data_IF_154434470425
#
_entry.id   IF_154434470425
#
_cell.length_a   1.000
_cell.length_b   1.000
_cell.length_c   1.000
_cell.angle_alpha   90.00
_cell.angle_beta   90.00
_cell.angle_gamma   90.00
#
_symmetry.space_group_name_H-M   'P 1'
#
loop_
_entity.id
_entity.type
_entity.pdbx_description
1 polymer ?
#
# COMPACT_ATOMS: atom_id res chain seq x y z
N UNK A 1 -9.56 -19.05 0.36
CA UNK A 1 -9.04 -18.49 -0.87
C UNK A 1 -8.59 -17.14 -0.51
N UNK A 2 -7.40 -16.61 -0.77
CA UNK A 2 -7.03 -15.41 -0.28
C UNK A 2 -6.81 -14.53 -1.60
N UNK A 3 -7.85 -13.50 -1.88
CA UNK A 3 -7.89 -13.37 -3.06
C UNK A 3 -6.82 -12.05 -3.12
N UNK A 4 -6.41 -12.00 -4.56
CA UNK A 4 -5.08 -11.32 -4.53
C UNK A 4 -4.99 -10.99 -6.34
N UNK A 5 -5.24 -9.41 -6.57
CA UNK A 5 -5.23 -8.66 -7.56
C UNK A 5 -3.91 -8.86 -8.18
N UNK A 6 -3.48 -9.31 -9.34
CA UNK A 6 -2.55 -9.36 -10.37
C UNK A 6 -2.90 -8.95 -11.77
N UNK A 7 -2.46 -8.48 -12.16
CA UNK A 7 -2.29 -7.89 -13.76
C UNK A 7 -0.89 -8.14 -14.34
N UNK A 8 -0.44 -8.61 -15.74
CA UNK A 8 0.52 -8.83 -16.29
C UNK A 8 1.34 -7.82 -16.37
N UNK A 9 0.56 -6.31 -16.86
CA UNK A 9 0.97 -5.07 -16.39
C UNK A 9 1.66 -4.35 -15.22
N UNK A 10 1.41 -5.07 -14.06
CA UNK A 10 2.12 -4.60 -13.08
C UNK A 10 3.80 -4.68 -13.06
N UNK A 11 3.93 -5.72 -14.04
CA UNK A 11 5.86 -5.21 -14.75
C UNK A 11 5.91 -4.43 -15.36
N UNK A 12 6.25 -3.25 -15.41
CA UNK A 12 5.98 -2.03 -16.48
C UNK A 12 7.87 -2.31 -16.65
N UNK A 13 8.25 -1.99 -18.18
CA UNK A 13 9.73 -1.28 -18.23
C UNK A 13 10.00 -0.27 -17.78
N UNK A 14 11.40 -0.18 -16.99
CA UNK A 14 11.73 0.68 -16.85
C UNK A 14 13.27 0.93 -17.56
N UNK A 15 14.16 1.99 -17.46
CA UNK A 15 15.48 1.96 -18.05
C UNK A 15 16.43 1.01 -17.30
N UNK A 16 17.67 0.74 -17.56
CA UNK A 16 18.45 -0.01 -16.85
C UNK A 16 19.37 1.00 -15.77
N UNK A 17 19.54 0.55 -14.71
CA UNK A 17 19.77 0.97 -13.40
C UNK A 17 18.53 2.13 -12.85
N UNK A 18 17.65 2.19 -13.47
CA UNK A 18 16.32 2.57 -12.39
C UNK A 18 16.15 1.81 -11.25
N UNK A 19 15.92 2.84 -9.83
CA UNK A 19 16.11 2.75 -8.87
C UNK A 19 15.02 1.69 -7.85
N UNK A 20 14.20 1.82 -9.13
CA UNK A 20 12.44 0.91 -8.57
C UNK A 20 12.77 -0.73 -9.13
N UNK A 21 12.76 -1.64 -8.28
CA UNK A 21 12.52 -2.86 -8.24
C UNK A 21 11.33 -3.26 -8.59
N UNK A 22 11.04 -3.19 -10.10
CA UNK A 22 9.70 -3.29 -10.84
C UNK A 22 9.52 -4.87 -10.86
N UNK A 23 10.77 -5.63 -11.00
CA UNK A 23 11.14 -7.11 -10.81
C UNK A 23 10.66 -7.67 -9.59
N UNK A 24 9.76 -7.00 -8.38
CA UNK A 24 9.46 -7.70 -7.68
C UNK A 24 7.80 -8.15 -7.69
N UNK A 25 7.06 -7.68 -8.91
CA UNK A 25 5.80 -7.42 -9.14
C UNK A 25 5.71 -8.66 -10.22
N UNK A 26 6.56 -9.15 -10.68
CA UNK A 26 6.28 -10.47 -11.50
C UNK A 26 7.14 -12.13 -10.26
N UNK A 27 8.21 -11.61 -9.74
CA UNK A 27 8.95 -12.64 -8.95
C UNK A 27 8.37 -13.10 -7.69
N UNK A 28 7.30 -12.13 -7.05
CA UNK A 28 6.17 -12.48 -5.88
C UNK A 28 5.11 -13.48 -5.99
N UNK A 29 4.56 -13.28 -7.28
CA UNK A 29 3.25 -13.82 -7.25
C UNK A 29 3.84 -15.37 -7.63
N UNK A 30 5.03 -15.44 -8.25
CA UNK A 30 5.96 -17.06 -8.84
C UNK A 30 5.90 -17.43 -7.18
N UNK A 31 6.90 -16.67 -6.37
CA UNK A 31 7.20 -17.54 -5.47
C UNK A 31 6.48 -18.17 -4.67
N UNK A 32 4.88 -17.12 -4.43
CA UNK A 32 4.06 -17.52 -3.73
C UNK A 32 3.32 -18.84 -4.30
N UNK A 33 3.37 -18.85 -5.79
CA UNK A 33 2.63 -20.26 -6.39
C UNK A 33 3.40 -21.38 -5.99
N UNK A 34 5.08 -21.42 -6.33
CA UNK A 34 5.96 -22.12 -6.17
C UNK A 34 6.12 -22.37 -4.79
N UNK A 35 6.13 -21.82 -3.59
CA UNK A 35 5.86 -22.55 -2.27
C UNK A 35 4.28 -22.78 -1.67
N UNK A 36 3.47 -22.55 -2.33
CA UNK A 36 2.09 -23.35 -2.50
C UNK A 36 1.76 -22.46 -1.70
N UNK A 37 1.84 -21.55 -1.40
CA UNK A 37 0.99 -20.24 -0.33
C UNK A 37 -0.05 -20.31 -1.15
N UNK A 38 -0.36 -19.87 -2.34
CA UNK A 38 -1.80 -19.53 -2.91
C UNK A 38 -1.80 -20.58 -4.18
N UNK A 39 -3.12 -21.07 -4.86
CA UNK A 39 -2.96 -21.40 -5.96
C UNK A 39 -3.57 -20.27 -7.37
N UNK A 40 -3.20 -20.97 -8.30
CA UNK A 40 -3.73 -20.03 -9.65
C UNK A 40 -5.46 -19.36 -9.24
N UNK A 41 -5.90 -19.93 -8.31
CA UNK A 41 -7.57 -19.58 -8.17
C UNK A 41 -7.58 -18.33 -7.09
N UNK A 42 -6.56 -18.23 -6.30
CA UNK A 42 -6.42 -17.22 -5.51
C UNK A 42 -6.20 -15.64 -6.37
N UNK A 43 -6.05 -15.66 -7.13
CA UNK A 43 -5.56 -14.56 -8.08
C UNK A 43 -6.37 -14.21 -9.02
N UNK A 44 -7.36 -12.63 -8.96
CA UNK A 44 -8.15 -12.21 -10.10
C UNK A 44 -7.04 -10.99 -11.13
N UNK A 45 -7.91 -10.55 -11.94
CA UNK A 45 -6.85 -9.82 -12.58
C UNK A 45 -8.25 -8.26 -13.09
N UNK A 46 -7.52 -7.61 -12.40
CA UNK A 46 -8.37 -5.98 -12.19
C UNK A 46 -8.36 -5.52 -13.69
N UNK A 47 -10.45 -5.02 -14.09
CA UNK A 47 -10.02 -4.32 -15.46
C UNK A 47 -9.49 -2.64 -15.31
N UNK A 48 -10.07 -1.86 -16.03
CA UNK A 48 -9.90 -0.02 -15.81
C UNK A 48 -10.67 0.03 -15.40
N UNK A 49 -10.84 0.99 -13.62
CA UNK A 49 -12.24 1.22 -12.74
C UNK A 49 -13.27 2.44 -13.97
N UNK A 50 -14.13 2.26 -13.28
CA UNK A 50 -15.24 3.78 -13.85
C UNK A 50 -14.47 5.05 -13.37
N UNK A 51 -14.02 5.86 -14.27
CA UNK A 51 -13.30 7.33 -14.15
C UNK A 51 -14.29 8.10 -13.07
N UNK A 52 -15.32 7.75 -12.35
CA UNK A 52 -15.77 8.37 -11.60
C UNK A 52 -15.10 8.27 -10.39
N UNK A 53 -14.74 7.20 -10.22
CA UNK A 53 -13.86 6.61 -8.57
C UNK A 53 -12.87 7.27 -8.32
N UNK A 54 -11.59 7.44 -9.54
CA UNK A 54 -10.31 8.75 -9.18
C UNK A 54 -11.08 9.58 -8.95
N UNK A 55 -11.55 10.20 -10.00
CA UNK A 55 -12.12 11.34 -9.72
C UNK A 55 -13.03 11.66 -8.76
N UNK A 56 -13.36 10.67 -7.36
CA UNK A 56 -13.66 11.37 -6.21
C UNK A 56 -12.32 11.48 -5.10
N UNK A 57 -11.27 11.42 -5.96
CA UNK A 57 -9.97 11.12 -4.89
C UNK A 57 -9.33 12.40 -5.24
N UNK A 58 -8.96 12.21 -7.06
CA UNK A 58 -8.46 13.34 -7.53
C UNK A 58 -8.58 14.39 -8.04
N UNK A 59 -8.12 15.73 -7.80
CA UNK A 59 -8.47 16.45 -8.77
C UNK A 59 -8.40 16.25 -10.27
N UNK A 60 -10.07 16.65 -10.89
CA UNK A 60 -9.99 16.50 -12.34
C UNK A 60 -9.25 17.02 -12.95
N UNK A 61 -8.96 18.58 -13.19
CA UNK A 61 -7.51 19.11 -13.89
C UNK A 61 -6.13 17.76 -13.99
N UNK A 62 -5.53 17.43 -12.50
CA UNK A 62 -4.42 16.63 -12.80
C UNK A 62 -4.96 15.44 -13.38
N UNK A 63 -5.98 14.71 -12.83
CA UNK A 63 -6.42 13.39 -13.54
C UNK A 63 -6.32 13.67 -15.31
N UNK A 64 -7.03 14.92 -15.75
CA UNK A 64 -6.90 15.27 -17.61
C UNK A 64 -5.87 15.02 -18.06
N UNK A 65 -5.09 15.69 -17.18
CA UNK A 65 -3.16 15.89 -17.90
C UNK A 65 -2.80 14.50 -17.48
N UNK A 66 -2.92 13.39 -16.50
CA UNK A 66 -2.21 12.12 -16.40
C UNK A 66 -2.79 11.25 -17.71
N UNK A 67 -4.10 11.50 -18.31
CA UNK A 67 -4.41 10.69 -19.28
C UNK A 67 -4.47 11.27 -20.46
N UNK A 68 -4.00 12.58 -20.74
CA UNK A 68 -3.72 13.14 -22.15
C UNK A 68 -2.14 13.48 -21.88
N UNK A 69 -1.40 12.70 -21.20
CA UNK A 69 0.49 12.96 -21.29
C UNK A 69 1.08 14.37 -21.30
N UNK A 70 0.07 15.47 -20.78
CA UNK A 70 0.30 16.31 -20.63
C UNK A 70 0.41 17.72 -19.58
N UNK A 71 1.42 16.31 -17.91
CA UNK A 71 1.82 16.91 -17.15
C UNK A 71 3.35 17.54 -17.90
N UNK A 72 3.48 18.75 -16.53
CA UNK A 72 4.69 19.51 -16.92
C UNK A 72 5.48 18.98 -16.57
N UNK A 73 6.57 19.28 -17.35
CA UNK A 73 7.87 18.47 -17.26
C UNK A 73 9.07 18.26 -15.00
N UNK A 74 8.50 19.51 -14.65
CA UNK A 74 8.76 19.65 -13.25
C UNK A 74 7.56 18.50 -12.62
N UNK A 75 6.77 18.10 -12.52
CA UNK A 75 5.40 17.31 -12.42
C UNK A 75 5.75 15.83 -12.59
N UNK A 76 6.03 15.55 -14.08
CA UNK A 76 6.51 14.22 -14.13
C UNK A 76 7.89 13.81 -13.88
N UNK A 77 8.80 14.60 -13.41
CA UNK A 77 9.79 14.49 -12.60
C UNK A 77 10.07 14.03 -11.25
N UNK A 78 8.83 14.27 -10.59
CA UNK A 78 8.71 14.25 -9.34
C UNK A 78 7.67 12.76 -9.06
N UNK A 79 7.22 12.67 -10.12
CA UNK A 79 6.70 10.77 -10.26
C UNK A 79 7.97 10.07 -10.29
N UNK A 80 8.61 10.40 -10.87
CA UNK A 80 10.27 9.59 -10.98
C UNK A 80 9.83 7.90 -11.99
N UNK A 81 8.91 8.41 -12.77
CA UNK A 81 8.71 7.36 -14.13
C UNK A 81 8.62 7.91 -15.23
N UNK A 82 8.94 7.27 -16.16
CA UNK A 82 9.31 7.90 -17.81
C UNK A 82 7.54 7.83 -17.70
N UNK A 83 7.10 9.29 -17.98
CA UNK A 83 5.38 8.54 -18.55
C UNK A 83 4.82 8.12 -20.19
N UNK A 84 4.14 7.33 -19.84
CA UNK A 84 3.55 6.68 -21.36
C UNK A 84 2.23 6.11 -20.81
N UNK A 85 1.34 6.35 -22.10
CA UNK A 85 -0.22 5.32 -22.06
C UNK A 85 0.31 4.02 -21.56
N UNK A 86 1.41 3.12 -20.98
CA UNK A 86 1.26 2.16 -20.76
C UNK A 86 1.17 2.10 -18.88
N UNK A 87 2.17 3.29 -18.43
CA UNK A 87 1.94 3.37 -17.19
C UNK A 87 1.23 3.99 -16.79
N UNK A 88 0.32 4.84 -17.41
CA UNK A 88 -1.07 4.76 -17.10
C UNK A 88 -1.99 4.30 -16.53
N UNK A 89 -2.50 2.93 -17.95
CA UNK A 89 -2.73 2.17 -18.08
C UNK A 89 -2.60 1.15 -16.44
N UNK A 90 -1.38 0.87 -16.22
CA UNK A 90 -0.71 0.19 -14.58
C UNK A 90 -1.29 1.00 -13.85
N UNK A 91 -1.52 2.27 -13.39
CA UNK A 91 -1.98 3.27 -12.08
C UNK A 91 -3.18 2.54 -12.06
N UNK A 92 -4.25 2.43 -13.28
CA UNK A 92 -5.35 2.71 -13.57
C UNK A 92 -6.00 0.83 -12.91
N UNK A 93 -5.36 0.25 -13.56
CA UNK A 93 -5.86 -1.44 -12.82
C UNK A 93 -5.31 -1.64 -11.70
N UNK A 94 -4.10 -0.69 -11.28
CA UNK A 94 -3.59 -0.72 -9.89
C UNK A 94 -4.90 -0.02 -9.14
N UNK A 95 -5.57 0.94 -9.29
CA UNK A 95 -6.62 1.14 -8.72
C UNK A 95 -8.03 0.61 -8.54
N UNK A 96 -8.21 -0.30 -9.65
CA UNK A 96 -9.47 -1.26 -10.03
C UNK A 96 -8.84 -2.56 -8.59
N UNK A 97 -7.47 -3.02 -9.07
CA UNK A 97 -7.11 -4.08 -7.99
C UNK A 97 -7.61 -3.60 -6.60
N UNK A 98 -7.44 -2.86 -6.23
CA UNK A 98 -7.56 -2.21 -4.64
C UNK A 98 -9.23 -1.99 -4.65
N UNK A 99 -10.04 -1.63 -5.18
CA UNK A 99 -11.48 -1.65 -5.73
C UNK A 99 -12.26 -3.27 -4.88
N UNK A 100 -11.65 -3.84 -6.33
CA UNK A 100 -12.12 -5.01 -6.50
C UNK A 100 -11.90 -5.99 -5.24
N UNK A 101 -10.32 -5.52 -4.47
CA UNK A 101 -10.09 -6.22 -3.43
C UNK A 101 -10.74 -6.05 -2.25
N UNK A 102 -10.96 -4.44 -2.57
CA UNK A 102 -12.30 -3.93 -0.70
C UNK A 102 -13.51 -4.85 -1.04
N UNK A 103 -14.02 -5.30 -2.10
CA UNK A 103 -15.28 -6.41 -1.99
C UNK A 103 -15.08 -7.63 -1.91
N UNK A 104 -13.95 -8.48 -2.36
CA UNK A 104 -13.69 -9.35 -2.06
C UNK A 104 -13.10 -9.84 -0.20
N UNK A 105 -12.46 -8.46 0.03
CA UNK A 105 -12.23 -8.68 1.23
C UNK A 105 -13.48 -8.78 2.44
N UNK A 106 -14.68 -7.52 2.12
CA UNK A 106 -15.47 -7.61 2.70
C UNK A 106 -16.29 -9.10 2.91
N UNK A 107 -16.12 -10.12 1.52
CA UNK A 107 -16.30 -11.24 1.88
C UNK A 107 -15.40 -12.75 2.34
N UNK A 108 -13.99 -12.53 2.13
CA UNK A 108 -13.30 -13.00 2.58
C UNK A 108 -12.75 -12.52 4.24
N UNK A 109 -13.00 -11.32 4.85
CA UNK A 109 -12.02 -11.28 5.41
C UNK A 109 -10.73 -10.57 5.56
N UNK A 110 -10.37 -10.93 3.77
CA UNK A 110 -9.22 -10.14 3.35
C UNK A 110 -8.60 -10.11 1.98
N UNK A 111 -8.18 -9.29 1.45
CA UNK A 111 -7.41 -9.41 0.09
C UNK A 111 -6.48 -8.61 -0.05
N UNK A 112 -5.50 -8.98 -1.29
CA UNK A 112 -4.43 -8.19 -1.76
C UNK A 112 -4.36 -7.48 -3.05
N UNK A 113 -3.26 -6.58 -3.02
CA UNK A 113 -3.05 -5.78 -4.26
C UNK A 113 -1.47 -6.08 -4.62
N UNK A 114 -1.12 -7.02 -5.49
CA UNK A 114 0.35 -7.15 -5.36
C UNK A 114 0.81 -5.86 -5.76
N UNK A 115 0.55 -4.55 -6.64
CA UNK A 115 1.10 -3.26 -7.52
C UNK A 115 0.80 -2.40 -6.06
N UNK A 116 -0.24 -2.28 -5.24
CA UNK A 116 -0.77 -1.06 -4.84
C UNK A 116 0.07 -0.98 -3.51
N UNK A 117 -0.78 0.28 -3.07
CA UNK A 117 0.33 1.40 -1.62
C UNK A 117 1.10 2.20 -2.70
N UNK A 118 -0.13 3.11 -3.24
CA UNK A 118 0.69 4.41 -3.91
C UNK A 118 0.20 5.27 -2.86
N UNK A 119 0.62 5.29 -1.50
CA UNK A 119 0.39 6.23 -0.48
C UNK A 119 0.92 8.05 -0.86
N UNK A 120 2.06 8.23 -1.88
CA UNK A 120 2.59 8.98 -2.22
C UNK A 120 1.96 10.29 -3.44
N UNK A 121 0.88 9.61 -4.06
CA UNK A 121 -0.16 10.03 -4.76
C UNK A 121 -1.16 11.31 -3.99
N UNK A 122 -1.24 12.78 -3.91
CA UNK A 122 -2.15 13.19 -3.68
C UNK A 122 -2.86 13.56 -4.18
N UNK A 123 -4.33 14.06 -4.19
CA UNK A 123 -5.18 14.64 -4.56
C UNK A 123 -4.86 15.23 -5.90
N UNK A 124 -3.76 16.36 -6.15
CA UNK A 124 -3.53 17.00 -7.63
C UNK A 124 -1.88 16.56 -8.00
N UNK A 125 -1.12 15.29 -7.74
CA UNK A 125 0.01 15.31 -8.17
C UNK A 125 -0.28 14.03 -7.82
N UNK A 126 1.12 13.13 -8.64
CA UNK A 126 2.01 12.11 -8.64
C UNK A 126 3.17 12.65 -7.82
N UNK A 127 3.65 11.76 -6.89
CA UNK A 127 4.61 11.68 -6.54
C UNK A 127 5.44 10.48 -5.89
N UNK A 128 7.03 10.23 -5.91
CA UNK A 128 7.35 9.78 -4.97
C UNK A 128 7.38 8.11 -5.51
N UNK A 129 7.12 7.54 -7.18
CA UNK A 129 6.58 6.71 -7.54
C UNK A 129 5.06 6.27 -7.17
N UNK A 130 3.76 7.59 -7.08
CA UNK A 130 2.59 7.10 -7.10
C UNK A 130 2.09 8.13 -8.02
N UNK A 131 1.23 7.64 -8.82
CA UNK A 131 0.83 8.65 -9.49
C UNK A 131 -0.54 8.55 -9.32
N UNK A 132 -1.71 7.64 -8.92
CA UNK A 132 -3.16 7.72 -8.18
C UNK A 132 -2.99 6.95 -7.42
N UNK A 133 -3.64 7.62 -5.49
CA UNK A 133 -3.88 6.72 -4.61
C UNK A 133 -4.84 5.91 -4.54
N UNK A 134 -3.99 4.42 -4.55
CA UNK A 134 -4.85 3.09 -4.64
C UNK A 134 -5.79 3.11 -3.41
N UNK A 135 -5.52 2.87 -2.15
CA UNK A 135 -5.77 2.92 -0.77
C UNK A 135 -6.61 4.26 -0.64
N UNK A 136 -6.78 5.08 -0.92
CA UNK A 136 -7.74 6.43 -1.11
C UNK A 136 -8.88 6.09 -2.06
N UNK A 137 -8.37 6.03 -3.08
CA UNK A 137 -9.67 5.04 -4.12
C UNK A 137 -10.44 4.27 -3.17
N UNK A 138 -9.88 3.18 -2.77
CA UNK A 138 -10.53 2.19 -2.20
C UNK A 138 -11.50 2.73 -1.36
N UNK A 139 -11.22 3.34 0.26
CA UNK A 139 -11.44 3.88 0.69
C UNK A 139 -12.38 4.89 0.65
N UNK A 140 -12.59 5.70 -0.65
CA UNK A 140 -13.56 6.73 -0.84
C UNK A 140 -14.97 5.56 -1.72
N UNK A 141 -14.49 4.99 -2.52
CA UNK A 141 -15.65 3.73 -3.03
C UNK A 141 -16.41 2.99 -2.02
N UNK A 142 -15.68 2.97 -0.65
CA UNK A 142 -16.40 2.12 0.15
C UNK A 142 -17.08 2.79 0.72
N UNK A 143 -16.91 4.36 0.92
CA UNK A 143 -18.03 5.47 1.45
C UNK A 143 -19.10 5.52 0.74
N UNK A 144 -18.47 5.51 -0.84
CA UNK A 144 -19.73 6.71 -1.50
C UNK A 144 -20.61 5.49 -1.73
N UNK A 145 -19.94 3.78 -1.66
CA UNK A 145 -21.23 2.45 -1.97
C UNK A 145 -21.78 2.22 -0.37
N UNK A 146 -21.37 2.94 0.98
CA UNK A 146 -21.66 2.36 2.38
C UNK A 146 -21.83 1.06 2.27
N UNK A 147 -20.77 0.92 1.68
CA UNK A 147 -19.82 -0.49 2.11
C UNK A 147 -19.30 -0.63 3.42
N UNK A 148 -18.25 0.62 3.95
CA UNK A 148 -18.03 0.68 5.24
C UNK A 148 -18.47 2.35 5.67
N UNK A 149 -18.29 2.57 6.99
CA UNK A 149 -18.96 3.93 7.71
C UNK A 149 -17.79 4.54 8.01
N UNK A 150 -16.53 3.59 8.69
CA UNK A 150 -15.49 4.26 9.10
C UNK A 150 -14.43 3.39 8.79
N UNK A 151 -13.28 3.95 8.16
CA UNK A 151 -11.81 2.67 7.65
C UNK A 151 -11.05 3.78 8.55
N UNK A 152 -10.03 2.40 8.68
CA UNK A 152 -8.53 3.23 9.36
C UNK A 152 -7.60 2.89 8.00
N UNK A 153 -7.00 3.44 7.90
CA UNK A 153 -6.00 3.31 7.05
C UNK A 153 -4.68 2.89 8.03
N UNK A 154 -4.22 2.00 8.18
CA UNK A 154 -2.77 1.37 8.72
C UNK A 154 -1.38 1.78 7.89
N UNK A 155 -0.84 2.66 7.90
CA UNK A 155 0.53 2.86 6.55
C UNK A 155 1.88 2.85 7.81
N UNK A 156 2.27 1.46 7.38
CA UNK A 156 4.14 1.30 7.94
C UNK A 156 4.82 0.83 6.60
N UNK A 157 4.34 1.22 5.49
CA UNK A 157 5.65 2.22 4.75
C UNK A 157 6.81 2.81 5.75
N UNK A 158 7.60 2.42 5.51
CA UNK A 158 9.32 3.49 6.06
C UNK A 158 9.21 5.16 5.48
N UNK A 159 8.11 5.41 4.52
CA UNK A 159 7.98 6.56 4.29
C UNK A 159 6.80 6.95 4.79
N UNK A 160 6.16 8.73 5.03
CA UNK A 160 5.03 8.88 5.48
C UNK A 160 4.48 8.98 4.64
N UNK A 161 3.07 8.18 4.06
CA UNK A 161 1.70 8.16 3.57
C UNK A 161 1.29 9.88 3.32
N UNK A 162 2.36 10.89 3.07
CA UNK A 162 1.80 12.19 2.48
C UNK A 162 0.62 12.66 1.90
N UNK A 163 0.39 11.52 0.95
CA UNK A 163 -0.60 11.54 -0.14
C UNK A 163 -1.94 11.17 0.45
N UNK A 164 -2.30 10.22 1.23
CA UNK A 164 -3.31 9.90 1.85
C UNK A 164 -3.34 10.80 2.74
N UNK A 165 -2.67 11.47 3.81
CA UNK A 165 -2.82 12.42 4.87
C UNK A 165 -3.38 13.64 4.36
N UNK A 166 -2.79 14.20 3.03
CA UNK A 166 -3.39 15.37 2.27
C UNK A 166 -5.49 15.03 2.04
N UNK A 167 -5.48 14.25 1.45
CA UNK A 167 -6.56 13.73 0.60
C UNK A 167 -7.47 13.39 2.00
N UNK A 168 -7.11 13.08 3.07
CA UNK A 168 -8.20 12.63 4.05
C UNK A 168 -8.45 13.76 5.08
N UNK A 169 -7.37 14.73 5.16
CA UNK A 169 -7.14 15.43 6.47
C UNK A 169 -8.90 16.63 6.84
N UNK A 170 -9.61 15.95 6.18
CA UNK A 170 -11.20 16.63 6.44
C UNK A 170 -11.98 15.84 6.62
N UNK A 171 -11.52 14.90 6.55
CA UNK A 171 -12.79 13.65 5.85
C UNK A 171 -12.87 12.39 7.55
N UNK A 172 -13.58 12.84 8.55
CA UNK A 172 -13.94 12.25 9.76
C UNK A 172 -14.28 10.56 9.58
N UNK A 173 -14.26 10.04 8.60
CA UNK A 173 -14.56 8.87 8.10
C UNK A 173 -13.90 7.94 7.94
N UNK A 174 -12.50 8.17 7.57
CA UNK A 174 -10.93 7.87 7.35
C UNK A 174 -10.27 7.74 8.50
N UNK A 175 -9.59 7.13 9.24
CA UNK A 175 -8.72 7.60 10.01
C UNK A 175 -6.94 7.33 9.25
N UNK A 176 -6.36 8.12 9.48
CA UNK A 176 -4.93 8.06 8.74
C UNK A 176 -4.30 7.97 9.94
N UNK A 177 -3.40 6.54 9.93
CA UNK A 177 -2.39 6.58 10.85
C UNK A 177 -1.14 5.75 10.16
N UNK A 178 0.04 6.58 10.54
CA UNK A 178 1.40 6.04 9.77
C UNK A 178 2.87 6.21 11.15
N UNK A 179 3.40 4.95 10.64
CA UNK A 179 4.67 4.69 11.22
C UNK A 179 5.71 4.96 10.54
N UNK A 180 6.34 6.01 10.01
CA UNK A 180 7.66 6.03 9.38
C UNK A 180 8.90 6.39 10.10
N UNK A 181 10.58 6.37 9.46
CA UNK A 181 11.42 7.18 9.60
C UNK A 181 11.18 8.31 9.31
N UNK A 182 12.04 9.20 10.98
CA UNK A 182 11.78 10.35 10.57
C UNK A 182 12.44 10.93 9.90
N UNK A 183 13.74 10.67 9.36
CA UNK A 183 14.61 11.24 8.37
C UNK A 183 14.64 10.60 7.34
N UNK A 184 13.42 9.81 6.92
CA UNK A 184 12.83 9.47 5.64
C UNK A 184 12.26 10.00 4.67
N UNK A 185 12.53 10.01 3.39
CA UNK A 185 11.15 11.11 2.52
C UNK A 185 9.29 10.96 2.89
N UNK A 186 8.57 11.86 2.93
CA UNK A 186 8.87 12.97 2.80
C UNK A 186 9.98 13.92 3.53
N UNK A 187 10.90 14.77 3.28
CA UNK A 187 11.50 15.78 4.19
C UNK A 187 10.43 16.74 5.10
N UNK A 188 9.50 17.19 4.24
CA UNK A 188 8.33 18.18 5.01
C UNK A 188 7.27 16.68 4.61
N UNK A 189 7.08 16.38 6.24
CA UNK A 189 5.39 15.41 6.75
C UNK A 189 4.81 16.05 6.42
N UNK A 190 3.00 15.63 5.85
CA UNK A 190 2.00 15.92 6.06
C UNK A 190 1.92 15.49 7.52
N UNK A 191 0.17 16.23 7.59
CA UNK A 191 -0.26 15.78 9.37
C UNK A 191 -1.16 14.60 9.00
N UNK A 192 -1.20 13.16 9.39
CA UNK A 192 -2.17 12.37 9.33
C UNK A 192 -2.82 13.17 10.63
N UNK A 193 -4.05 11.61 11.24
CA UNK A 193 -4.61 11.60 12.20
C UNK A 193 -3.82 11.41 12.94
N UNK A 194 -2.91 10.22 13.35
CA UNK A 194 -1.40 10.07 13.97
C UNK A 194 -0.27 9.62 13.10
N UNK A 195 0.73 10.17 12.95
CA UNK A 195 2.26 10.48 12.99
C UNK A 195 2.91 9.49 14.29
N UNK A 196 3.82 8.61 13.81
CA UNK A 196 4.64 7.71 14.51
C UNK A 196 6.36 8.10 14.03
N UNK A 197 6.65 9.24 14.14
CA UNK A 197 8.28 9.40 13.35
C UNK A 197 8.90 8.26 14.25
N UNK A 198 9.32 7.32 13.44
CA UNK A 198 11.05 6.57 14.27
C UNK A 198 12.32 7.79 13.67
N UNK A 199 13.37 6.91 14.99
CA UNK A 199 14.68 7.45 14.02
C UNK A 199 15.23 6.45 13.54
N UNK A 200 16.45 7.21 13.03
CA UNK A 200 16.98 5.77 12.12
C UNK A 200 17.62 4.68 13.17
N UNK A 201 17.46 3.35 12.03
CA UNK A 201 17.88 2.34 13.17
C UNK A 201 17.30 1.92 14.02
N UNK A 202 16.07 2.45 14.17
CA UNK A 202 14.98 1.46 15.13
C UNK A 202 14.95 0.21 15.29
N UNK A 203 15.38 -0.75 16.42
CA UNK A 203 15.11 -1.72 16.36
C UNK A 203 14.12 -2.44 16.32
N UNK A 204 13.85 -4.01 15.91
CA UNK A 204 12.33 -4.99 15.72
C UNK A 204 11.80 -4.54 16.97
N UNK A 205 12.82 -4.97 18.29
CA UNK A 205 11.94 -4.94 19.47
C UNK A 205 11.44 -3.13 19.50
N UNK A 206 11.89 -2.41 19.47
CA UNK A 206 11.06 -0.68 19.74
C UNK A 206 9.67 -0.73 18.86
N UNK A 207 9.99 -1.14 17.38
CA UNK A 207 8.96 -0.75 16.31
C UNK A 207 8.24 -1.70 16.67
N UNK A 208 8.13 -3.20 16.84
CA UNK A 208 7.09 -4.20 17.12
C UNK A 208 6.22 -3.85 18.53
N UNK A 209 6.68 -3.11 19.53
CA UNK A 209 6.38 -2.54 21.07
C UNK A 209 5.34 -1.33 20.87
N UNK A 210 5.60 -0.75 19.72
CA UNK A 210 5.00 0.62 19.39
C UNK A 210 3.42 0.02 18.40
N UNK A 211 4.19 -0.61 17.22
CA UNK A 211 2.54 -1.71 16.97
C UNK A 211 1.59 -2.19 17.82
N UNK A 212 2.24 -3.02 18.46
CA UNK A 212 1.58 -4.10 19.43
C UNK A 212 0.59 -3.12 20.45
N UNK A 213 1.15 -1.63 20.94
CA UNK A 213 0.72 -0.90 21.66
C UNK A 213 -0.52 -0.04 21.06
N UNK A 214 -0.26 0.72 19.71
CA UNK A 214 -0.65 1.15 19.12
C UNK A 214 -2.06 0.83 18.85
N UNK A 215 -1.96 0.07 17.77
CA UNK A 215 -3.03 -0.28 16.66
C UNK A 215 -4.72 -1.09 17.41
N UNK A 216 -4.11 -1.81 18.43
CA UNK A 216 -5.14 -2.23 19.03
C UNK A 216 -6.29 -1.40 19.68
N UNK A 217 -5.20 0.12 20.78
CA UNK A 217 -5.90 1.24 21.12
C UNK A 217 -7.03 1.92 19.46
N UNK A 218 -6.59 2.36 18.71
CA UNK A 218 -6.40 3.05 17.27
C UNK A 218 -8.38 2.21 16.99
N UNK A 219 -8.04 0.81 17.12
CA UNK A 219 -9.63 -0.07 16.45
C UNK A 219 -10.54 0.55 18.05
N UNK A 220 -9.98 -0.05 19.18
CA UNK A 220 -10.96 0.19 19.87
C UNK A 220 -11.81 1.87 20.25
N UNK A 221 -10.72 2.76 19.50
CA UNK A 221 -11.24 3.88 19.53
C UNK A 221 -11.80 4.27 18.67
N UNK A 222 -11.50 4.71 17.51
CA UNK A 222 -12.31 4.56 16.05
C UNK A 222 -13.25 3.52 15.32
N UNK A 223 -13.08 2.52 16.16
CA UNK A 223 -14.42 1.16 15.33
C UNK A 223 -14.65 1.15 14.02
N UNK A 224 -13.49 0.96 13.19
CA UNK A 224 -13.45 0.93 12.21
C UNK A 224 -14.18 -0.36 11.74
N UNK A 225 -15.31 -0.38 10.31
CA UNK A 225 -15.51 -1.13 9.91
C UNK A 225 -14.82 -1.94 8.54
N UNK A 226 -13.31 -1.58 8.39
CA UNK A 226 -13.05 -1.50 7.51
C UNK A 226 -11.54 -1.37 7.51
N UNK A 227 -10.79 -1.69 7.19
CA UNK A 227 -9.31 -1.37 7.51
C UNK A 227 -8.39 -1.84 6.23
N UNK A 228 -7.37 -1.20 5.96
CA UNK A 228 -6.38 -0.90 4.58
C UNK A 228 -5.06 -1.24 5.31
N UNK A 229 -4.17 -1.84 4.95
CA UNK A 229 -3.23 -2.52 5.37
C UNK A 229 -2.33 -1.86 4.89
N UNK A 230 -0.96 -1.29 4.81
CA UNK A 230 0.09 -1.10 3.76
C UNK A 230 1.04 -1.44 4.33
N UNK A 231 1.69 -2.65 3.64
CA UNK A 231 2.88 -3.78 4.34
C UNK A 231 4.27 -3.46 3.55
N UNK A 232 4.57 -2.21 3.65
CA UNK A 232 6.11 -1.90 2.99
C UNK A 232 6.97 -2.66 3.67
N UNK A 233 8.15 -3.21 3.07
CA UNK A 233 8.90 -4.29 3.64
C UNK A 233 10.39 -3.40 3.71
N UNK A 234 10.41 -1.80 2.92
CA UNK A 234 11.39 -0.94 2.96
C UNK A 234 11.64 -0.51 4.72
N UNK A 235 11.20 -0.84 5.41
CA UNK A 235 11.64 -0.99 7.10
C UNK A 235 12.83 -1.61 7.67
N UNK A 236 13.14 -2.67 6.49
CA UNK A 236 14.58 -3.39 6.58
C UNK A 236 15.65 -2.82 6.58
N UNK A 237 16.48 -3.28 7.52
CA UNK A 237 17.85 -2.57 8.11
C UNK A 237 18.76 -2.64 6.06
N UNK A 238 18.34 -3.31 5.23
CA UNK A 238 18.89 -3.45 4.12
C UNK A 238 18.76 -3.00 3.05
N UNK A 239 17.53 -2.00 3.52
CA UNK A 239 16.85 -1.14 2.55
C UNK A 239 17.47 0.11 2.22
N UNK A 240 17.91 0.20 0.83
CA UNK A 240 18.44 1.79 0.14
C UNK A 240 17.94 2.76 0.87
N UNK A 241 16.49 3.04 0.60
CA UNK A 241 15.58 3.86 0.64
C UNK A 241 15.27 4.06 2.15
N UNK A 242 14.84 3.26 2.61
CA UNK A 242 14.74 3.28 4.19
C UNK A 242 15.42 3.36 5.34
N UNK A 243 15.59 4.18 6.25
CA UNK A 243 16.43 3.79 7.37
C UNK A 243 16.64 3.41 8.55
N UNK A 244 15.10 2.62 8.88
CA UNK A 244 15.10 1.34 10.37
C UNK A 244 16.14 0.56 10.00
N UNK A 245 16.15 -0.20 10.97
CA UNK A 245 17.02 -1.51 11.53
C UNK A 245 16.35 -2.72 11.74
N UNK A 246 14.92 -2.30 11.11
CA UNK A 246 14.08 -3.76 11.29
C UNK A 246 14.98 -4.90 10.31
N UNK A 247 15.01 -6.50 11.35
CA UNK A 247 15.27 -7.62 10.53
C UNK A 247 14.10 -8.05 9.55
N UNK A 248 14.30 -9.28 8.75
CA UNK A 248 12.85 -9.71 8.06
C UNK A 248 12.18 -10.95 8.93
N UNK A 249 12.92 -10.96 10.37
CA UNK A 249 11.70 -11.59 10.98
C UNK A 249 10.95 -10.22 12.14
N UNK A 250 11.11 -9.52 11.79
CA UNK A 250 11.00 -8.14 12.93
C UNK A 250 9.51 -7.53 11.97
N UNK A 251 9.95 -7.54 10.44
CA UNK A 251 8.76 -7.52 9.69
C UNK A 251 8.02 -7.93 9.74
N UNK A 252 8.35 -9.80 9.62
CA UNK A 252 7.27 -10.38 9.64
C UNK A 252 5.99 -10.49 10.88
N UNK A 253 6.37 -10.34 11.78
CA UNK A 253 6.34 -10.44 12.81
C UNK A 253 5.07 -8.91 13.05
N UNK A 254 5.18 -8.18 12.56
CA UNK A 254 4.58 -6.94 12.36
C UNK A 254 3.17 -7.26 11.80
N UNK A 255 3.41 -7.66 10.48
CA UNK A 255 2.77 -8.38 9.74
C UNK A 255 1.53 -9.14 10.76
N UNK A 256 2.41 -10.33 11.35
CA UNK A 256 1.33 -10.79 12.24
C UNK A 256 0.80 -10.50 12.97
N UNK A 257 1.45 -9.50 13.70
CA UNK A 257 0.43 -8.45 14.62
C UNK A 257 -0.90 -7.94 13.93
N UNK A 258 -0.39 -7.19 12.72
CA UNK A 258 -1.72 -6.27 12.52
C UNK A 258 -2.69 -7.51 11.88
N UNK A 259 -2.63 -8.45 10.87
CA UNK A 259 -3.17 -9.07 10.90
C UNK A 259 -4.17 -10.02 11.53
N UNK A 260 -3.35 -10.60 12.74
CA UNK A 260 -4.02 -10.69 14.11
C UNK A 260 -5.21 -10.38 14.97
N UNK A 261 -4.97 -8.42 14.57
CA UNK A 261 -5.90 -7.81 15.26
C UNK A 261 -7.06 -7.89 13.83
N UNK A 262 -6.86 -7.55 13.04
CA UNK A 262 -8.22 -7.75 11.73
C UNK A 262 -8.62 -8.78 12.04
N UNK A 263 -7.85 -10.11 12.44
CA UNK A 263 -8.94 -11.44 12.30
C UNK A 263 -9.78 -11.42 13.86
N UNK A 264 -8.68 -11.17 15.15
CA UNK A 264 -9.74 -11.28 15.84
C UNK A 264 -10.30 -10.31 16.41
N UNK A 265 -10.73 -8.62 15.95
CA UNK A 265 -11.92 -7.88 15.49
C UNK A 265 -12.87 -7.81 14.66
N UNK A 266 -12.31 -9.07 13.70
CA UNK A 266 -13.17 -9.66 12.63
C UNK A 266 -13.65 -8.42 11.63
N UNK A 267 -12.67 -7.49 11.41
CA UNK A 267 -12.48 -6.34 10.16
C UNK A 267 -11.89 -6.74 9.07
N UNK A 268 -12.64 -6.57 8.06
CA UNK A 268 -11.84 -7.12 6.65
C UNK A 268 -11.17 -6.09 6.52
N UNK A 269 -10.09 -6.46 5.81
CA UNK A 269 -8.30 -5.56 5.27
C UNK A 269 -8.17 -6.34 4.14
N UNK A 270 -8.00 -4.70 3.29
CA UNK A 270 -7.48 -4.75 1.76
C UNK A 270 -5.98 -4.56 2.32
N UNK A 271 -5.16 -5.33 1.83
CA UNK A 271 -3.37 -5.34 2.12
C UNK A 271 -3.27 -4.97 0.52
N UNK A 272 -1.80 -3.98 0.93
CA UNK A 272 -1.32 -3.42 -0.19
C UNK A 272 0.91 -3.60 -0.01
N UNK A 273 1.15 -3.80 -0.80
CA UNK A 273 3.08 -4.40 -0.72
C UNK A 273 3.24 -2.59 -0.39
N UNK A 274 3.07 -1.56 -1.48
CA UNK A 274 4.38 -0.65 -0.70
C UNK A 274 5.04 -0.44 -1.25
N UNK A 275 6.21 0.38 -0.32
CA UNK A 275 7.53 -0.28 -0.67
C UNK A 275 8.67 -1.04 -0.21
N UNK A 276 9.87 -1.45 -0.87
CA UNK A 276 10.85 -2.23 -0.08
C UNK A 276 12.03 -2.01 -1.42
N UNK A 277 13.22 -1.84 -0.83
CA UNK A 277 14.43 -1.24 -2.57
C UNK A 277 15.72 -2.12 -1.80
N UNK A 278 15.42 -3.37 -0.92
CA UNK A 278 16.63 -3.58 -0.52
C UNK A 278 18.03 -3.92 -2.19
N UNK A 279 18.92 -4.01 -1.88
CA UNK A 279 19.80 -4.68 -3.08
C UNK A 279 19.68 -5.90 -3.65
N UNK A 280 19.04 -6.95 -2.86
CA UNK A 280 18.87 -8.52 -3.35
C UNK A 280 17.74 -8.50 -3.53
N UNK A 281 16.94 -8.41 -4.65
CA UNK A 281 15.80 -9.00 -4.92
C UNK A 281 15.07 -10.06 -4.13
N UNK A 282 15.62 -11.34 -3.37
CA UNK A 282 15.29 -12.25 -2.79
C UNK A 282 15.05 -11.93 -1.45
N UNK A 283 15.50 -11.08 -0.97
CA UNK A 283 15.06 -9.95 0.21
C UNK A 283 13.76 -9.42 0.03
N UNK A 284 13.75 -8.73 -0.66
CA UNK A 284 12.50 -7.93 -0.77
C UNK A 284 11.18 -9.43 -1.00
N UNK A 285 11.07 -10.07 -2.16
CA UNK A 285 10.26 -11.64 -2.08
C UNK A 285 9.96 -12.14 -0.85
N UNK A 286 11.05 -12.22 0.14
CA UNK A 286 10.87 -13.03 1.06
C UNK A 286 10.46 -12.11 1.91
N UNK A 287 10.13 -11.10 2.61
CA UNK A 287 10.09 -9.95 3.33
C UNK A 287 8.40 -10.34 2.56
N UNK A 288 7.87 -10.15 1.88
CA UNK A 288 6.57 -9.70 1.46
C UNK A 288 5.66 -11.04 1.09
N UNK A 289 6.53 -12.20 0.74
CA UNK A 289 6.35 -13.52 1.00
C UNK A 289 5.70 -13.58 2.44
N UNK A 290 6.37 -13.14 3.49
CA UNK A 290 6.16 -13.65 5.02
C UNK A 290 4.48 -13.04 4.98
N UNK A 291 4.09 -12.08 4.08
CA UNK A 291 2.59 -11.14 4.55
C UNK A 291 1.50 -12.34 4.21
N UNK A 292 1.89 -12.88 2.97
CA UNK A 292 0.84 -13.91 2.58
C UNK A 292 0.81 -15.31 3.12
N UNK A 293 2.09 -15.85 3.74
CA UNK A 293 2.24 -16.37 4.37
C UNK A 293 1.37 -16.92 6.08
N UNK A 294 1.55 -15.54 6.55
CA UNK A 294 1.04 -15.31 7.59
C UNK A 294 -0.75 -14.94 7.13
N UNK A 295 -1.06 -14.58 6.21
CA UNK A 295 -2.62 -14.56 5.61
C UNK A 295 -3.37 -15.54 5.73
N UNK A 296 -2.06 -16.27 4.97
CA UNK A 296 -2.58 -18.10 4.74
C UNK A 296 -3.02 -18.64 6.18
N UNK A 297 -2.42 -18.44 7.15
CA UNK A 297 -2.07 -19.30 8.31
C UNK A 297 -3.42 -18.79 8.98
N UNK A 298 -3.87 -17.65 9.02
CA UNK A 298 -4.78 -16.28 9.86
C UNK A 298 -6.39 -16.89 9.28
N UNK A 299 -5.93 -17.01 7.78
CA UNK A 299 -7.58 -16.48 6.97
C UNK A 299 -7.88 -17.78 5.79
N UNK A 300 -7.27 -19.11 6.25
CA UNK A 300 -8.02 -20.11 5.78
C UNK A 300 -7.02 -21.61 6.38
#
# INVERSE_FOLDING_TARGET
MLPIAFHPIYKHPLPEGHRFPMLKYELLPQQLLHEGIVTENDFFTPDIPDLKHILAVHDKDYVEELLTLTLDARAARKIGFPLSAELIERELRIAEGTISGCEKALQTGIAFNIAGGTHHAYSNRGEAFCLLNDQAIGAQYLLDKKLASKILIIDLDVHQGNGTAEIFQNNPDVFTFSIHGKSNYPFKKETSDLDIALPDKTSDEEYLRIVNEIVPKLIAQEKPDFIFYLSGVDILDSDKLGKLGCSIQGCKKRDEIILSFCKKFEIPVQCSMGGGYSPEIKTIIEAHANTYRIAKSLFT
#
